data_IF_097743922696
#
_entry.id   IF_097743922696
#
_cell.length_a   1.000
_cell.length_b   1.000
_cell.length_c   1.000
_cell.angle_alpha   90.00
_cell.angle_beta   90.00
_cell.angle_gamma   90.00
#
_symmetry.space_group_name_H-M   'P 1'
#
loop_
_entity.id
_entity.type
_entity.pdbx_description
1 polymer ?
#
# COMPACT_ATOMS: atom_id res chain seq x y z
N UNK A 1 49.09 -1.81 -82.90
CA UNK A 1 47.41 -1.49 -82.73
C UNK A 1 46.70 -1.80 -81.77
N UNK A 2 46.20 -0.53 -81.14
CA UNK A 2 45.57 -0.97 -80.27
C UNK A 2 44.70 -1.75 -79.07
N UNK A 3 44.69 -2.46 -78.12
CA UNK A 3 43.51 -0.97 -77.63
C UNK A 3 44.19 -1.41 -76.04
N UNK A 4 43.97 -0.11 -75.25
CA UNK A 4 43.85 -0.12 -73.40
C UNK A 4 42.81 -0.67 -73.37
N UNK A 5 41.97 -0.93 -71.96
CA UNK A 5 40.92 -0.60 -71.57
C UNK A 5 41.52 -1.22 -69.93
N UNK A 6 41.69 -0.53 -68.93
CA UNK A 6 40.26 0.46 -68.08
C UNK A 6 39.91 -0.27 -66.95
N UNK A 7 40.55 0.05 -65.67
CA UNK A 7 40.12 -0.10 -64.37
C UNK A 7 38.48 -0.33 -64.46
N UNK A 8 38.29 -1.25 -63.58
CA UNK A 8 37.36 -0.78 -62.82
C UNK A 8 37.09 -1.38 -61.38
N UNK A 9 37.53 -0.33 -60.30
CA UNK A 9 37.62 -0.92 -59.37
C UNK A 9 36.08 -1.03 -58.18
N UNK A 10 35.29 -1.96 -58.22
CA UNK A 10 34.33 -2.37 -57.89
C UNK A 10 34.40 -2.07 -55.92
N UNK A 11 34.19 -0.65 -55.50
CA UNK A 11 34.85 -0.55 -54.11
C UNK A 11 33.49 -1.06 -53.35
N UNK A 12 33.74 -2.33 -52.81
CA UNK A 12 32.57 -3.05 -52.02
C UNK A 12 32.41 -2.54 -50.52
N UNK A 13 31.29 -1.44 -50.53
CA UNK A 13 31.07 -0.80 -49.54
C UNK A 13 30.34 -1.47 -48.49
N UNK A 14 31.12 -1.96 -47.65
CA UNK A 14 30.87 -2.56 -46.17
C UNK A 14 29.85 -2.25 -45.49
N UNK A 15 28.45 -2.33 -45.45
CA UNK A 15 27.44 -1.64 -44.64
C UNK A 15 27.49 -2.44 -42.81
N UNK A 16 28.63 -1.03 -42.14
CA UNK A 16 28.51 -1.68 -40.57
C UNK A 16 27.42 -1.67 -40.04
N UNK A 17 26.73 -2.62 -40.20
CA UNK A 17 25.42 -2.08 -38.85
C UNK A 17 25.74 -2.19 -37.82
N UNK A 18 26.17 -1.14 -37.28
CA UNK A 18 26.31 -1.17 -35.95
C UNK A 18 25.15 -0.82 -35.46
N UNK A 19 25.00 -2.27 -34.48
CA UNK A 19 23.84 -2.63 -33.74
C UNK A 19 24.57 -2.04 -32.23
N UNK A 20 23.94 -0.43 -32.14
CA UNK A 20 23.93 -0.20 -30.48
C UNK A 20 23.15 -1.34 -29.82
N UNK A 21 24.31 -2.02 -29.24
CA UNK A 21 23.33 -3.12 -28.16
C UNK A 21 23.31 -2.01 -26.68
N UNK A 22 22.25 -1.54 -26.55
CA UNK A 22 21.58 -0.70 -25.38
C UNK A 22 22.39 -1.52 -24.15
N UNK A 23 23.22 -0.46 -23.91
CA UNK A 23 23.55 -1.19 -22.74
C UNK A 23 22.88 -1.21 -21.26
N UNK A 24 22.21 -2.09 -20.86
CA UNK A 24 21.45 -2.54 -19.95
C UNK A 24 21.38 -1.35 -18.31
N UNK A 25 20.61 -0.71 -18.30
CA UNK A 25 21.09 0.30 -17.10
C UNK A 25 21.25 -0.58 -15.52
N UNK A 26 21.95 -0.07 -14.38
CA UNK A 26 21.75 -0.86 -13.76
C UNK A 26 21.03 -1.04 -13.26
N UNK A 27 19.97 -0.31 -12.79
CA UNK A 27 18.31 -0.78 -12.44
C UNK A 27 17.79 -1.56 -12.82
N UNK A 28 17.80 -2.02 -14.21
CA UNK A 28 17.50 -3.18 -15.42
C UNK A 28 18.08 -4.16 -15.14
N UNK A 29 19.67 -4.26 -14.82
CA UNK A 29 20.28 -5.04 -14.30
C UNK A 29 19.59 -5.75 -12.77
N UNK A 30 19.88 -4.94 -12.05
CA UNK A 30 19.28 -5.38 -10.63
C UNK A 30 17.58 -5.89 -10.81
N UNK A 31 16.92 -4.95 -11.54
CA UNK A 31 15.61 -5.70 -11.66
C UNK A 31 15.46 -7.11 -12.18
N UNK A 32 16.18 -7.23 -13.44
CA UNK A 32 16.30 -8.97 -13.82
C UNK A 32 16.72 -9.81 -12.73
N UNK A 33 18.09 -9.72 -12.56
CA UNK A 33 18.54 -10.71 -11.37
C UNK A 33 17.93 -10.55 -9.95
N UNK A 34 16.95 -9.70 -9.55
CA UNK A 34 16.78 -10.57 -8.55
C UNK A 34 14.91 -10.95 -8.91
N UNK A 35 14.46 -10.49 -9.94
CA UNK A 35 13.45 -11.82 -10.33
C UNK A 35 13.38 -12.86 -10.70
N UNK A 36 14.83 -12.82 -10.86
CA UNK A 36 15.34 -14.25 -11.60
C UNK A 36 15.47 -15.08 -10.67
N UNK A 37 16.71 -14.75 -9.73
CA UNK A 37 17.29 -15.20 -8.80
C UNK A 37 16.45 -15.39 -7.22
N UNK A 38 15.43 -14.70 -7.07
CA UNK A 38 14.93 -14.55 -5.45
C UNK A 38 13.52 -14.84 -5.66
N UNK A 39 13.28 -14.74 -7.22
CA UNK A 39 11.61 -14.96 -7.70
C UNK A 39 10.36 -14.22 -6.62
N UNK A 40 11.36 -13.04 -6.51
CA UNK A 40 10.57 -12.03 -6.12
C UNK A 40 10.03 -10.88 -7.29
N UNK A 41 8.20 -10.57 -7.66
CA UNK A 41 8.55 -9.71 -8.74
C UNK A 41 8.96 -8.01 -8.36
N UNK A 42 9.77 -7.22 -8.82
CA UNK A 42 10.86 -6.16 -8.49
C UNK A 42 9.66 -5.22 -9.42
N UNK A 43 8.79 -4.17 -8.37
CA UNK A 43 8.23 -3.02 -9.04
C UNK A 43 9.17 -2.21 -9.51
N UNK A 44 10.47 -1.76 -8.51
CA UNK A 44 10.85 -0.34 -8.86
C UNK A 44 12.21 -0.94 -8.50
N UNK A 45 13.78 -0.16 -8.82
CA UNK A 45 14.74 0.11 -8.08
C UNK A 45 15.35 1.56 -8.00
N UNK A 46 15.59 1.70 -6.24
CA UNK A 46 15.96 3.28 -6.26
C UNK A 46 16.85 3.38 -6.04
N UNK A 47 17.68 4.17 -6.76
CA UNK A 47 19.14 4.58 -5.59
C UNK A 47 19.67 5.43 -4.79
N UNK A 48 19.72 4.79 -3.58
CA UNK A 48 19.91 5.32 -2.48
C UNK A 48 20.95 6.69 -2.23
N UNK A 49 20.83 7.31 -1.38
CA UNK A 49 22.01 8.68 -1.50
C UNK A 49 23.21 7.78 -0.62
N UNK A 50 23.91 6.90 -1.08
CA UNK A 50 24.90 5.97 -0.21
C UNK A 50 25.25 5.57 -1.99
N UNK A 51 26.77 5.52 -1.86
CA UNK A 51 27.52 4.54 -3.34
C UNK A 51 27.32 3.36 -3.18
N UNK A 52 27.20 2.78 -4.43
CA UNK A 52 26.42 1.11 -4.57
C UNK A 52 25.45 0.43 -3.86
N UNK A 53 24.36 1.47 -3.00
CA UNK A 53 23.68 0.80 -2.53
C UNK A 53 22.43 1.19 -3.39
N UNK A 54 21.36 0.35 -3.48
CA UNK A 54 20.08 0.42 -3.99
C UNK A 54 18.73 -0.10 -3.55
N UNK A 55 17.88 0.59 -3.46
CA UNK A 55 16.34 0.04 -2.88
C UNK A 55 16.11 -0.85 -3.94
N UNK A 56 15.38 -1.76 -3.69
CA UNK A 56 14.71 -2.51 -4.63
C UNK A 56 13.28 -2.60 -3.66
N UNK A 57 11.95 -2.37 -4.63
CA UNK A 57 10.49 -2.41 -3.99
C UNK A 57 10.08 -3.70 -4.81
N UNK A 58 10.00 -4.61 -4.04
CA UNK A 58 9.23 -6.27 -4.02
C UNK A 58 8.35 -6.05 -3.76
N UNK A 59 7.05 -7.05 -4.57
CA UNK A 59 5.71 -7.58 -3.79
C UNK A 59 6.30 -8.01 -2.28
N UNK A 60 5.18 -7.22 -0.93
CA UNK A 60 5.73 -7.33 0.20
C UNK A 60 6.50 -6.83 1.10
N UNK A 61 7.23 -5.88 0.08
CA UNK A 61 8.49 -4.87 1.14
C UNK A 61 9.19 -4.29 0.14
N UNK A 62 10.50 -3.56 1.13
CA UNK A 62 11.58 -2.96 0.45
C UNK A 62 12.98 -4.34 0.92
N UNK A 63 13.77 -4.32 -0.36
CA UNK A 63 15.11 -4.55 0.21
C UNK A 63 15.93 -4.02 -0.46
N UNK A 64 17.40 -4.48 0.00
CA UNK A 64 18.74 -3.44 -0.67
C UNK A 64 19.44 -4.70 -0.98
N UNK A 65 20.23 -3.61 -2.24
CA UNK A 65 21.05 -4.54 -2.68
C UNK A 65 22.55 -3.73 -3.32
N UNK A 66 23.04 -3.63 -4.46
CA UNK A 66 24.18 -3.65 -4.62
C UNK A 66 24.21 -3.35 -6.00
N UNK A 67 24.75 -2.81 -7.34
CA UNK A 67 24.71 -2.49 -8.67
C UNK A 67 24.55 -3.15 -9.41
N UNK A 68 25.50 -4.57 -9.14
CA UNK A 68 25.50 -6.13 -9.57
C UNK A 68 25.07 -7.04 -8.99
N UNK A 69 24.10 -6.78 -8.11
CA UNK A 69 22.91 -7.61 -7.04
C UNK A 69 24.03 -8.78 -6.36
N UNK A 70 24.57 -8.64 -6.31
CA UNK A 70 25.78 -9.86 -5.50
C UNK A 70 25.20 -10.23 -4.15
N UNK A 71 24.74 -9.39 -3.46
CA UNK A 71 23.87 -9.43 -2.12
C UNK A 71 21.92 -9.16 -1.88
N UNK A 72 21.50 -9.23 -1.42
CA UNK A 72 20.25 -9.08 -1.02
C UNK A 72 19.87 -8.83 0.55
N UNK A 73 19.45 -7.49 1.21
CA UNK A 73 19.05 -7.68 2.96
C UNK A 73 17.56 -7.53 2.95
N UNK A 74 17.20 -8.59 3.32
CA UNK A 74 16.04 -8.16 4.18
C UNK A 74 15.64 -8.25 5.32
N UNK A 75 14.81 -7.47 5.47
CA UNK A 75 14.63 -6.69 6.80
C UNK A 75 14.99 -5.48 7.57
N UNK A 76 15.89 -5.20 6.70
CA UNK A 76 17.08 -4.18 6.66
C UNK A 76 16.33 -2.84 7.13
N UNK A 77 17.04 -1.89 8.19
CA UNK A 77 16.19 -0.76 8.27
C UNK A 77 17.47 0.60 7.57
N UNK A 78 17.56 1.36 6.87
CA UNK A 78 18.10 2.24 6.34
C UNK A 78 18.36 3.83 6.63
N UNK A 79 19.40 3.96 7.52
CA UNK A 79 19.11 4.82 8.50
C UNK A 79 20.48 6.36 8.06
N UNK A 80 20.11 7.25 7.66
CA UNK A 80 20.95 8.64 7.46
C UNK A 80 20.89 9.11 8.35
N UNK A 81 22.53 9.19 8.86
CA UNK A 81 23.28 9.49 10.32
C UNK A 81 23.11 10.92 10.55
N UNK A 82 23.48 11.58 9.08
CA UNK A 82 23.66 13.46 9.15
C UNK A 82 22.04 13.78 9.35
N UNK A 83 21.19 13.18 8.36
CA UNK A 83 20.02 13.91 8.54
C UNK A 83 18.98 13.57 9.71
N UNK A 84 19.51 12.09 10.37
CA UNK A 84 18.94 11.77 11.56
C UNK A 84 17.60 11.17 10.96
N UNK A 85 17.36 10.29 9.70
CA UNK A 85 16.26 9.87 8.78
C UNK A 85 16.15 8.51 8.58
N UNK A 86 14.95 7.93 8.79
CA UNK A 86 14.72 5.94 8.43
C UNK A 86 14.00 6.67 7.20
N UNK A 87 15.16 6.26 6.27
CA UNK A 87 15.05 6.26 4.61
C UNK A 87 14.05 4.73 4.39
N UNK A 88 14.57 4.21 4.65
CA UNK A 88 13.37 2.80 4.71
C UNK A 88 11.74 3.32 5.16
N UNK A 89 11.90 3.85 6.11
CA UNK A 89 10.46 4.06 6.91
C UNK A 89 9.93 5.25 5.91
N UNK A 90 10.32 5.95 5.49
CA UNK A 90 10.09 7.38 4.20
C UNK A 90 10.05 6.79 3.06
N UNK A 91 10.55 5.55 2.39
CA UNK A 91 10.23 4.96 1.05
C UNK A 91 9.01 3.96 1.64
N UNK A 92 8.63 3.25 2.26
CA UNK A 92 7.63 2.54 2.93
C UNK A 92 6.47 3.60 2.87
N UNK A 93 6.38 4.79 3.56
CA UNK A 93 5.61 5.58 3.36
C UNK A 93 5.22 6.24 2.36
N UNK A 94 5.56 6.44 1.17
CA UNK A 94 5.42 6.29 -0.13
C UNK A 94 4.94 5.64 -0.69
N UNK A 95 5.47 4.28 -0.74
CA UNK A 95 4.85 3.64 -1.70
C UNK A 95 3.66 3.16 -1.03
N UNK A 96 3.41 3.20 0.63
CA UNK A 96 2.01 2.92 0.99
C UNK A 96 0.94 4.17 1.06
N UNK A 97 1.36 5.10 0.39
CA UNK A 97 0.54 6.32 0.48
C UNK A 97 -0.85 5.89 -0.78
N UNK A 98 -1.61 6.23 0.12
CA UNK A 98 -3.07 5.81 -0.44
C UNK A 98 -4.02 7.84 -0.45
N UNK A 99 -4.18 7.76 -1.63
CA UNK A 99 -5.29 9.18 -2.06
C UNK A 99 -6.89 8.63 -1.84
N UNK A 100 -7.31 8.67 -0.20
CA UNK A 100 -8.51 8.58 0.20
C UNK A 100 -9.90 8.94 -0.80
N UNK A 101 -9.53 9.27 -1.73
CA UNK A 101 -10.88 10.12 -2.43
C UNK A 101 -10.64 9.15 -3.82
N UNK A 102 -9.81 7.86 -3.98
CA UNK A 102 -9.29 6.97 -4.57
C UNK A 102 -10.78 5.94 -4.35
N UNK A 103 -10.50 5.41 -3.39
CA UNK A 103 -11.19 4.17 -2.54
C UNK A 103 -12.93 4.51 -2.69
N UNK A 104 -13.31 3.48 -3.12
CA UNK A 104 -14.87 3.23 -3.31
C UNK A 104 -15.47 3.61 -1.75
N UNK A 105 -15.64 4.77 -1.36
CA UNK A 105 -15.96 5.10 -0.04
C UNK A 105 -17.85 4.71 0.49
N UNK A 106 -18.37 4.71 -0.62
CA UNK A 106 -19.73 3.67 -0.62
C UNK A 106 -19.81 2.64 -0.33
N UNK A 107 -18.52 1.51 -0.13
CA UNK A 107 -18.89 0.61 0.24
C UNK A 107 -18.43 0.43 2.00
N UNK A 108 -17.98 1.55 2.90
CA UNK A 108 -17.68 1.66 4.08
C UNK A 108 -18.76 1.77 4.70
N UNK A 109 -18.82 2.18 6.08
CA UNK A 109 -20.22 2.70 7.21
C UNK A 109 -19.09 4.05 7.14
N UNK A 110 -19.90 4.90 6.93
CA UNK A 110 -19.91 6.09 7.41
C UNK A 110 -20.58 6.70 8.41
N UNK A 111 -19.40 7.02 9.70
CA UNK A 111 -19.77 7.67 10.96
C UNK A 111 -19.00 8.81 11.34
N UNK A 112 -20.12 9.86 11.95
CA UNK A 112 -19.33 11.47 11.92
C UNK A 112 -19.90 11.39 13.34
N UNK A 113 -18.42 11.82 13.77
CA UNK A 113 -18.70 12.18 15.45
C UNK A 113 -18.02 13.36 15.52
N UNK A 114 -18.51 14.36 16.64
CA UNK A 114 -18.22 15.77 16.61
C UNK A 114 -19.02 16.59 15.71
N UNK A 115 -18.24 17.63 15.04
CA UNK A 115 -18.63 18.20 14.08
C UNK A 115 -18.47 17.65 12.60
N UNK A 116 -17.63 16.81 12.59
CA UNK A 116 -17.08 16.08 11.67
C UNK A 116 -16.26 16.20 10.29
N UNK A 117 -15.47 16.96 11.44
CA UNK A 117 -14.68 17.89 10.44
C UNK A 117 -13.47 17.00 9.01
N UNK A 118 -12.59 16.72 9.64
CA UNK A 118 -11.52 15.54 8.83
C UNK A 118 -11.79 14.10 8.55
N UNK A 119 -11.54 13.64 7.67
CA UNK A 119 -11.46 12.35 7.24
C UNK A 119 -10.67 11.27 7.57
N UNK A 120 -11.12 10.11 8.03
CA UNK A 120 -10.15 9.00 8.46
C UNK A 120 -10.99 7.55 7.84
N UNK A 121 -10.17 6.85 6.87
CA UNK A 121 -10.54 5.72 6.47
C UNK A 121 -10.27 4.63 7.11
N UNK A 122 -10.69 3.23 7.94
CA UNK A 122 -10.59 2.90 7.92
C UNK A 122 -10.58 0.64 7.76
N UNK A 123 -9.46 0.62 8.42
CA UNK A 123 -9.95 -0.94 7.98
C UNK A 123 -10.23 -1.58 9.23
N UNK A 124 -11.06 -2.06 9.59
CA UNK A 124 -10.95 -2.97 10.97
C UNK A 124 -12.10 -4.19 10.67
N UNK A 125 -11.92 -5.07 11.52
CA UNK A 125 -12.19 -6.32 11.57
C UNK A 125 -13.18 -6.26 13.23
N UNK A 126 -14.70 -7.02 12.94
CA UNK A 126 -15.25 -7.03 14.06
C UNK A 126 -14.60 -8.04 15.45
N UNK A 127 -13.99 -8.80 15.17
CA UNK A 127 -13.10 -9.67 16.65
C UNK A 127 -11.93 -8.93 16.38
N UNK A 128 -11.38 -7.89 16.02
CA UNK A 128 -10.09 -7.21 16.23
C UNK A 128 -10.09 -6.19 17.74
N UNK A 129 -9.63 -6.78 18.96
CA UNK A 129 -9.52 -6.28 20.12
C UNK A 129 -8.84 -4.48 19.97
N UNK A 130 -8.14 -4.45 18.87
CA UNK A 130 -7.22 -3.15 19.03
C UNK A 130 -8.28 -2.02 18.20
N UNK A 131 -8.98 -2.36 17.55
CA UNK A 131 -10.54 -1.85 16.92
C UNK A 131 -11.86 -1.75 17.51
N UNK A 132 -12.01 -2.27 18.77
CA UNK A 132 -13.06 -1.96 19.53
C UNK A 132 -12.22 -1.21 20.38
N UNK A 133 -10.95 -0.76 20.60
CA UNK A 133 -10.05 0.42 21.12
C UNK A 133 -10.27 1.48 20.73
N UNK A 134 -9.86 1.58 19.53
CA UNK A 134 -10.04 2.88 18.32
C UNK A 134 -11.42 3.22 18.29
N UNK A 135 -12.62 2.79 18.45
CA UNK A 135 -13.52 3.16 18.39
C UNK A 135 -13.82 4.02 19.71
N UNK A 136 -13.14 3.93 20.93
CA UNK A 136 -13.10 5.47 21.89
C UNK A 136 -12.47 6.61 21.70
N UNK A 137 -11.34 6.70 20.81
CA UNK A 137 -11.00 7.79 20.52
C UNK A 137 -11.75 8.42 18.98
N UNK A 138 -11.82 8.04 18.43
CA UNK A 138 -13.55 8.66 17.38
C UNK A 138 -14.53 9.56 18.41
N UNK A 139 -14.72 9.11 19.33
CA UNK A 139 -15.33 9.89 19.98
C UNK A 139 -15.02 11.14 21.13
N UNK A 140 -13.67 11.22 20.76
CA UNK A 140 -12.93 12.80 21.45
C UNK A 140 -12.62 13.68 20.40
N UNK A 141 -12.76 13.50 18.82
CA UNK A 141 -12.82 13.93 18.23
C UNK A 141 -13.69 14.76 17.34
N UNK A 142 -13.74 15.68 16.33
CA UNK A 142 -14.44 16.34 15.34
C UNK A 142 -13.63 15.64 13.78
N UNK A 143 -14.11 14.42 14.03
CA UNK A 143 -13.84 13.59 12.37
C UNK A 143 -15.57 12.69 12.09
N UNK A 144 -14.63 12.57 10.35
CA UNK A 144 -15.63 11.36 9.87
C UNK A 144 -14.99 10.55 9.68
N UNK A 145 -15.47 9.29 9.98
CA UNK A 145 -14.52 8.17 9.96
C UNK A 145 -15.70 7.43 8.44
N UNK A 146 -14.56 6.46 7.78
CA UNK A 146 -15.08 5.87 6.81
C UNK A 146 -14.92 4.28 6.81
N UNK A 147 -15.69 3.14 7.62
CA UNK A 147 -15.08 1.80 8.04
C UNK A 147 -15.17 0.89 6.84
N UNK A 148 -14.30 0.68 6.50
CA UNK A 148 -14.39 -0.98 5.09
C UNK A 148 -14.18 -1.97 6.45
N UNK A 149 -15.29 -3.03 6.47
CA UNK A 149 -15.09 -4.06 7.80
C UNK A 149 -14.95 -4.72 6.64
N UNK A 150 -13.97 -5.45 7.37
CA UNK A 150 -12.63 -6.63 6.76
C UNK A 150 -12.92 -7.59 7.50
N UNK A 151 -13.89 -9.09 7.38
CA UNK A 151 -13.20 -10.23 7.62
C UNK A 151 -12.43 -11.35 7.56
N UNK A 152 -11.55 -10.31 8.66
CA UNK A 152 -9.86 -11.45 8.10
C UNK A 152 -9.45 -12.05 9.30
N UNK A 153 -10.21 -11.90 10.73
CA UNK A 153 -8.98 -12.26 12.24
C UNK A 153 -9.58 -13.96 11.78
N UNK A 154 -11.02 -13.98 12.22
CA UNK A 154 -11.77 -15.46 11.99
C UNK A 154 -12.63 -15.65 11.56
N UNK A 155 -13.03 -16.84 11.45
CA UNK A 155 -14.11 -17.28 10.74
C UNK A 155 -15.49 -16.79 10.86
N UNK A 156 -16.04 -16.41 12.16
CA UNK A 156 -16.97 -15.80 12.44
C UNK A 156 -16.99 -14.14 12.58
N UNK A 157 -15.67 -13.72 11.91
CA UNK A 157 -15.85 -12.42 11.45
C UNK A 157 -16.61 -12.04 10.28
N UNK A 158 -16.50 -13.04 9.13
CA UNK A 158 -17.40 -12.62 7.90
C UNK A 158 -19.13 -12.96 8.56
N UNK A 159 -19.64 -13.43 9.61
CA UNK A 159 -20.88 -13.38 10.26
C UNK A 159 -21.25 -12.56 10.89
N UNK A 160 -20.59 -11.82 11.34
CA UNK A 160 -20.61 -10.24 12.22
C UNK A 160 -20.54 -9.59 11.25
N UNK A 161 -19.81 -9.54 10.32
CA UNK A 161 -19.81 -8.29 9.18
C UNK A 161 -20.94 -8.29 8.63
N UNK A 162 -21.32 -9.48 8.07
CA UNK A 162 -22.99 -9.70 7.30
C UNK A 162 -23.61 -8.94 8.46
N UNK A 163 -24.27 -9.71 9.50
CA UNK A 163 -24.63 -8.80 10.85
C UNK A 163 -24.93 -7.65 11.04
N UNK A 164 -23.46 -7.11 10.94
CA UNK A 164 -23.64 -5.59 11.25
C UNK A 164 -23.74 -4.92 9.67
N UNK A 165 -23.49 -5.04 8.43
CA UNK A 165 -23.94 -4.70 7.41
C UNK A 165 -25.41 -5.06 6.97
N UNK A 166 -26.02 -5.93 7.36
CA UNK A 166 -27.66 -5.75 7.18
C UNK A 166 -28.34 -5.75 8.29
N UNK A 167 -27.78 -4.72 9.07
CA UNK A 167 -28.25 -4.50 9.82
C UNK A 167 -29.37 -3.24 9.57
N UNK A 168 -30.43 -2.86 10.35
CA UNK A 168 -31.66 -2.02 9.91
C UNK A 168 -30.97 -0.95 9.99
N UNK A 169 -29.82 -0.71 11.12
CA UNK A 169 -28.72 0.75 11.12
C UNK A 169 -27.50 -0.10 11.71
N UNK A 170 -26.74 -0.08 10.30
CA UNK A 170 -25.46 -0.59 9.93
C UNK A 170 -24.60 -0.26 11.23
N UNK A 171 -24.17 1.46 11.07
CA UNK A 171 -23.26 2.07 11.67
C UNK A 171 -23.99 2.05 13.45
N UNK A 172 -25.09 2.12 13.81
CA UNK A 172 -25.68 1.44 14.83
C UNK A 172 -24.85 0.37 15.42
N UNK A 173 -25.20 -0.65 14.49
CA UNK A 173 -24.70 -2.20 15.01
C UNK A 173 -23.35 -1.89 15.41
N UNK A 174 -22.73 -1.64 14.32
CA UNK A 174 -21.28 -1.53 14.09
C UNK A 174 -20.89 -0.99 15.96
N UNK A 175 -20.81 -0.23 16.08
CA UNK A 175 -20.76 0.84 17.06
C UNK A 175 -20.89 0.34 18.56
N UNK A 176 -22.15 -0.08 18.74
CA UNK A 176 -22.48 -0.71 19.81
C UNK A 176 -21.80 -2.03 20.16
N UNK A 177 -21.55 -2.81 18.54
CA UNK A 177 -20.49 -4.03 19.10
C UNK A 177 -19.17 -3.83 19.20
N UNK A 178 -18.90 -2.84 18.25
CA UNK A 178 -17.55 -2.83 18.80
C UNK A 178 -17.18 -1.59 20.04
N UNK A 179 -18.15 -0.48 20.01
CA UNK A 179 -17.91 0.40 21.21
C UNK A 179 -18.39 -0.32 22.62
N UNK A 180 -19.08 -1.42 22.71
CA UNK A 180 -20.23 -1.86 23.40
C UNK A 180 -20.29 -2.98 24.43
N UNK A 181 -19.76 -3.73 23.36
CA UNK A 181 -20.34 -5.35 22.97
C UNK A 181 -21.38 -5.76 23.09
N UNK A 182 -22.46 -4.78 22.83
CA UNK A 182 -23.80 -5.27 22.81
C UNK A 182 -24.00 -6.30 21.40
N UNK A 183 -24.55 -7.48 21.80
CA UNK A 183 -24.83 -8.47 20.66
C UNK A 183 -25.01 -8.28 19.41
N UNK A 184 -25.11 -8.56 18.22
CA UNK A 184 -25.36 -8.22 16.90
C UNK A 184 -26.67 -8.91 16.47
N UNK A 185 -27.32 -7.94 15.65
CA UNK A 185 -28.64 -8.75 15.67
C UNK A 185 -28.08 -10.04 15.02
N UNK A 186 -29.56 -10.79 14.90
CA UNK A 186 -29.53 -12.17 13.40
C UNK A 186 -30.04 -11.39 12.18
N UNK A 187 -29.32 -11.77 11.09
CA UNK A 187 -29.58 -11.05 9.50
C UNK A 187 -31.21 -11.71 9.21
N UNK A 188 -31.94 -11.11 9.44
CA UNK A 188 -33.84 -11.23 9.39
C UNK A 188 -33.87 -11.53 7.45
N UNK A 189 -32.99 -10.86 6.78
CA UNK A 189 -32.88 -11.00 5.37
C UNK A 189 -31.89 -11.54 4.78
N UNK A 190 -32.64 -13.35 4.28
CA UNK A 190 -31.35 -13.84 3.49
C UNK A 190 -30.72 -13.55 2.26
N UNK A 191 -31.14 -12.29 1.86
CA UNK A 191 -31.18 -12.08 0.40
C UNK A 191 -30.35 -10.89 0.89
N UNK A 192 -29.76 -10.19 2.17
CA UNK A 192 -28.72 -9.08 2.00
C UNK A 192 -27.39 -9.77 1.67
N UNK A 193 -26.94 -9.44 0.37
CA UNK A 193 -26.03 -9.66 0.05
C UNK A 193 -25.16 -8.54 -0.01
N UNK A 194 -23.90 -8.74 0.46
CA UNK A 194 -23.20 -7.24 1.17
C UNK A 194 -22.15 -7.73 0.60
N UNK A 195 -21.37 -6.65 -0.22
CA UNK A 195 -19.72 -7.08 -1.26
C UNK A 195 -19.04 -7.65 -0.14
N UNK A 196 -18.45 -8.18 0.58
CA UNK A 196 -17.19 -8.50 1.55
C UNK A 196 -15.76 -8.89 0.66
N UNK A 197 -16.41 -9.32 -0.86
CA UNK A 197 -15.24 -9.56 -1.36
C UNK A 197 -14.89 -8.51 -1.87
N UNK A 198 -15.37 -7.10 -2.53
CA UNK A 198 -15.19 -5.84 -2.70
C UNK A 198 -14.56 -5.23 -2.01
N UNK A 199 -14.98 -5.37 -1.09
CA UNK A 199 -14.15 -4.73 0.70
C UNK A 199 -12.72 -5.09 0.72
N UNK A 200 -12.60 -6.50 0.47
CA UNK A 200 -11.36 -7.43 0.82
C UNK A 200 -10.60 -6.68 -0.54
N UNK A 201 -10.85 -6.82 -1.76
CA UNK A 201 -10.03 -5.91 -2.52
C UNK A 201 -9.57 -5.29 -2.50
N UNK A 202 -10.64 -3.96 -2.30
CA UNK A 202 -10.06 -2.70 -1.65
C UNK A 202 -9.15 -2.77 -0.37
N UNK A 203 -9.67 -3.68 0.36
CA UNK A 203 -8.30 -4.09 1.37
C UNK A 203 -6.63 -4.13 0.68
N UNK A 204 -6.86 -5.10 -0.28
CA UNK A 204 -5.79 -5.84 -0.63
C UNK A 204 -5.10 -4.43 -1.58
N UNK A 205 -5.85 -3.99 -2.59
CA UNK A 205 -5.62 -2.82 -3.42
C UNK A 205 -4.62 -1.53 -2.58
N UNK A 206 -5.21 -1.59 -1.28
CA UNK A 206 -4.76 -0.54 -0.51
C UNK A 206 -3.43 -1.12 0.06
N UNK A 207 -2.78 -2.10 0.05
CA UNK A 207 -1.45 -2.99 0.82
C UNK A 207 -2.00 -2.73 2.08
N UNK A 208 -3.13 -3.57 2.56
CA UNK A 208 -3.74 -3.53 3.90
C UNK A 208 -3.44 -5.43 4.27
N UNK A 209 -2.47 -5.39 5.48
CA UNK A 209 -2.45 -6.90 5.68
C UNK A 209 -2.82 -7.31 7.00
N UNK A 210 -3.45 -6.10 7.87
CA UNK A 210 -4.46 -6.24 9.36
C UNK A 210 -4.84 -5.04 9.39
N UNK A 211 -5.43 -5.31 10.64
CA UNK A 211 -6.33 -4.32 11.27
C UNK A 211 -5.99 -4.03 12.92
N UNK A 212 -6.25 -2.87 13.04
CA UNK A 212 -6.61 -1.54 12.51
C UNK A 212 -5.73 -1.27 11.35
N UNK A 213 -5.99 -0.33 9.65
CA UNK A 213 -5.20 0.29 9.34
C UNK A 213 -6.06 1.78 9.11
N UNK A 214 -5.74 2.61 9.22
CA UNK A 214 -5.98 3.93 9.56
C UNK A 214 -5.20 4.74 8.23
N UNK A 215 -6.69 5.28 7.80
CA UNK A 215 -5.63 6.31 6.29
C UNK A 215 -6.40 7.78 6.53
N UNK A 216 -5.41 9.12 6.09
CA UNK A 216 -5.71 10.09 6.34
C UNK A 216 -6.08 10.60 4.80
N UNK A 217 -6.54 12.18 4.81
CA UNK A 217 -6.70 13.06 3.78
C UNK A 217 -4.89 13.54 3.28
N UNK A 218 -4.00 13.44 4.03
CA UNK A 218 -2.70 13.63 3.41
C UNK A 218 -1.72 12.81 3.07
N UNK A 219 -2.35 11.13 2.61
CA UNK A 219 -1.89 10.11 2.14
C UNK A 219 -1.11 9.59 3.02
N UNK A 220 -0.89 10.03 4.31
CA UNK A 220 -0.29 9.27 5.48
C UNK A 220 -1.12 7.84 5.75
N UNK A 221 -0.58 7.06 6.97
CA UNK A 221 -1.32 6.03 7.23
C UNK A 221 -0.99 5.74 8.66
N UNK A 222 -1.37 4.81 9.67
CA UNK A 222 -1.02 4.28 10.42
C UNK A 222 -1.38 2.70 10.35
N UNK A 223 -0.61 1.88 10.73
CA UNK A 223 -0.90 0.56 10.71
C UNK A 223 -1.14 0.42 12.83
N UNK A 224 -1.87 -0.33 13.01
CA UNK A 224 -2.50 -1.08 14.23
C UNK A 224 -3.17 0.40 15.03
N UNK A 225 -3.03 0.43 16.41
CA UNK A 225 -4.02 1.04 17.13
C UNK A 225 -3.33 2.60 17.72
N UNK A 226 -4.35 3.73 17.53
CA UNK A 226 -2.92 4.99 17.96
C UNK A 226 -4.43 5.54 19.01
N UNK A 227 -4.06 6.44 19.47
CA UNK A 227 -4.66 7.38 20.40
C UNK A 227 -4.87 8.34 19.71
N UNK A 228 -6.26 8.99 20.42
CA UNK A 228 -6.88 10.35 19.56
C UNK A 228 -6.37 11.56 19.44
N UNK A 229 -4.57 11.97 20.02
CA UNK A 229 -3.59 12.78 20.00
C UNK A 229 -2.44 12.03 18.86
N UNK A 230 -2.12 11.03 18.68
CA UNK A 230 -1.69 10.58 17.65
C UNK A 230 -1.88 10.82 16.31
N UNK A 231 -3.70 10.44 16.53
CA UNK A 231 -4.26 10.80 14.92
C UNK A 231 -4.81 11.57 14.65
N UNK A 232 -4.63 12.67 15.51
CA UNK A 232 -4.69 14.44 14.89
C UNK A 232 -3.07 15.18 15.50
N UNK A 233 -1.79 14.15 15.35
CA UNK A 233 -1.18 14.66 14.90
C UNK A 233 -0.84 14.39 13.21
N UNK A 234 -1.01 12.78 12.76
CA UNK A 234 -1.00 12.39 11.84
C UNK A 234 -1.40 13.39 11.10
N UNK A 235 -3.18 13.09 10.97
CA UNK A 235 -3.81 14.41 10.19
C UNK A 235 -3.52 15.32 9.91
N UNK A 236 -2.58 16.41 10.97
CA UNK A 236 -1.96 17.51 10.74
C UNK A 236 -0.69 17.75 10.53
N UNK A 237 0.09 16.63 10.14
CA UNK A 237 1.48 16.42 9.36
C UNK A 237 1.33 16.68 7.81
N UNK A 238 2.39 17.83 7.57
CA UNK A 238 2.04 18.40 6.10
C UNK A 238 3.05 16.98 5.41
N UNK A 239 1.45 17.12 4.11
CA UNK A 239 2.45 16.24 3.02
C UNK A 239 3.69 16.60 2.41
N UNK A 240 4.74 15.76 2.73
CA UNK A 240 6.31 15.95 2.19
C UNK A 240 5.74 15.96 0.79
#
# INVERSE_FOLDING_TARGET
MFKKASCVAVAGLSLLMAQAAIAKTVEETIKKTISERIELPVSEVIKTPFDNLYEVRVRGGIVYTNANSDFVVFGGQLYDLDKQLNLTELSMAEMNRIDIDSLPLELALKATYGKGGDRIVTFEDPNCPWCKRLQAEFKKMDVTVYTFVTPTLSPDSFTKTKQVMCAKDPVKAWQDWMGKNVALPKVKDENCDHEVNDVLEVMHGANVAGTPVLLFDNGKRISGYADANRLTQTMKAKSE
#
